data_IF_382930519870
#
_entry.id   IF_382930519870
#
_cell.length_a   1.000
_cell.length_b   1.000
_cell.length_c   1.000
_cell.angle_alpha   90.00
_cell.angle_beta   90.00
_cell.angle_gamma   90.00
#
_symmetry.space_group_name_H-M   'P 1'
#
loop_
_entity.id
_entity.type
_entity.pdbx_description
1 polymer ?
#
# COMPACT_ATOMS: atom_id res chain seq x y z
N UNK A 1 -9.26 14.63 15.76
CA UNK A 1 -9.81 13.08 15.86
C UNK A 1 -9.40 12.48 17.44
N UNK A 2 -9.79 11.54 17.54
CA UNK A 2 -9.09 11.06 18.67
C UNK A 2 -7.88 9.97 17.65
N UNK A 3 -7.18 8.93 18.96
CA UNK A 3 -6.02 8.25 18.66
C UNK A 3 -6.88 6.81 17.94
N UNK A 4 -8.02 6.56 18.31
CA UNK A 4 -8.55 5.38 18.75
C UNK A 4 -9.21 5.48 17.02
N UNK A 5 -10.34 6.84 16.13
CA UNK A 5 -10.83 7.02 15.55
C UNK A 5 -9.82 6.71 14.47
N UNK A 6 -8.48 7.62 14.45
CA UNK A 6 -7.20 7.34 13.72
C UNK A 6 -6.98 5.87 13.21
N UNK A 7 -6.63 5.15 14.14
CA UNK A 7 -6.45 3.80 14.03
C UNK A 7 -7.62 3.19 13.09
N UNK A 8 -8.83 2.94 13.74
CA UNK A 8 -9.45 2.34 12.94
C UNK A 8 -9.79 3.02 11.28
N UNK A 9 -9.88 4.23 11.29
CA UNK A 9 -10.31 4.95 9.73
C UNK A 9 -8.38 4.40 9.14
N UNK A 10 -7.53 4.32 9.40
CA UNK A 10 -6.49 4.14 9.13
C UNK A 10 -6.80 2.51 8.63
N UNK A 11 -7.20 1.48 9.23
CA UNK A 11 -7.63 0.15 9.07
C UNK A 11 -8.23 -0.35 8.02
N UNK A 12 -9.47 0.91 8.32
CA UNK A 12 -10.96 0.67 7.05
C UNK A 12 -10.18 0.94 5.85
N UNK A 13 -8.97 2.33 5.85
CA UNK A 13 -8.50 2.28 4.45
C UNK A 13 -7.85 1.50 3.40
N UNK A 14 -6.74 0.99 4.40
CA UNK A 14 -6.24 -0.05 4.20
C UNK A 14 -7.19 -1.37 4.04
N UNK A 15 -7.81 -1.51 4.15
CA UNK A 15 -9.00 -2.98 3.83
C UNK A 15 -9.93 -2.25 2.52
N UNK A 16 -10.10 -0.98 2.35
CA UNK A 16 -10.66 -0.41 0.99
C UNK A 16 -9.38 -0.69 -0.50
N UNK A 17 -8.56 -0.41 0.78
CA UNK A 17 -6.83 -0.29 -0.20
C UNK A 17 -6.91 -1.69 -1.12
N UNK A 18 -6.37 -2.90 -0.07
CA UNK A 18 -6.87 -4.25 -0.53
C UNK A 18 -7.83 -4.65 -1.63
N UNK A 19 -9.20 -4.35 -1.25
CA UNK A 19 -10.43 -4.62 -2.28
C UNK A 19 -10.22 -4.12 -3.51
N UNK A 20 -9.44 -2.49 -3.98
CA UNK A 20 -9.38 -1.91 -4.60
C UNK A 20 -8.17 -2.54 -5.60
N UNK A 21 -6.99 -2.64 -4.88
CA UNK A 21 -6.21 -3.82 -5.95
C UNK A 21 -6.43 -4.86 -6.13
N UNK A 22 -7.31 -5.48 -5.87
CA UNK A 22 -8.10 -6.47 -5.88
C UNK A 22 -9.43 -6.68 -7.41
N UNK A 23 -9.93 -5.41 -7.38
CA UNK A 23 -10.77 -4.71 -8.20
C UNK A 23 -10.03 -4.32 -9.49
N UNK A 24 -8.72 -3.83 -9.36
CA UNK A 24 -8.03 -3.47 -10.76
C UNK A 24 -6.95 -4.62 -11.16
N UNK A 25 -6.78 -5.60 -10.57
CA UNK A 25 -6.57 -7.03 -11.13
C UNK A 25 -7.75 -7.71 -11.90
N UNK A 26 -8.14 -7.72 -11.41
CA UNK A 26 -9.61 -7.93 -12.27
C UNK A 26 -10.42 -7.36 -13.24
N UNK A 27 -9.87 -5.86 -13.31
CA UNK A 27 -10.40 -5.36 -14.25
C UNK A 27 -9.23 -4.91 -15.23
N UNK A 28 -7.94 -5.20 -15.04
CA UNK A 28 -7.00 -5.69 -16.06
C UNK A 28 -7.16 -6.84 -16.87
N UNK A 29 -7.49 -7.77 -16.20
CA UNK A 29 -7.92 -9.09 -16.91
C UNK A 29 -9.33 -9.17 -17.16
N UNK A 30 -10.33 -8.05 -17.90
CA UNK A 30 -11.52 -7.88 -18.32
C UNK A 30 -11.16 -8.09 -19.64
N UNK A 31 -12.53 -8.09 -20.33
CA UNK A 31 -12.72 -7.94 -21.80
C UNK A 31 -12.08 -6.21 -22.05
N UNK A 32 -11.61 -6.21 -22.89
CA UNK A 32 -11.15 -4.78 -23.45
C UNK A 32 -11.86 -3.78 -23.74
N UNK A 33 -13.01 -3.83 -24.30
CA UNK A 33 -14.61 -3.10 -24.18
C UNK A 33 -14.68 -2.56 -22.41
N UNK A 34 -14.68 -3.65 -21.43
CA UNK A 34 -14.64 -3.45 -20.21
C UNK A 34 -13.73 -2.84 -19.33
N UNK A 35 -12.61 -3.46 -19.85
CA UNK A 35 -11.25 -2.98 -18.92
C UNK A 35 -11.08 -1.59 -19.07
N UNK A 36 -11.14 -0.70 -19.80
CA UNK A 36 -11.01 0.60 -19.88
C UNK A 36 -11.83 1.35 -18.81
N UNK A 37 -12.65 1.07 -18.27
CA UNK A 37 -14.11 1.67 -17.72
C UNK A 37 -13.99 1.06 -16.36
N UNK A 38 -13.47 0.04 -15.95
CA UNK A 38 -13.26 -0.63 -14.80
C UNK A 38 -11.90 0.35 -14.25
N UNK A 39 -10.95 0.21 -15.19
CA UNK A 39 -9.60 0.45 -14.64
C UNK A 39 -10.20 2.43 -14.14
N UNK A 40 -10.82 3.31 -15.18
CA UNK A 40 -11.28 4.52 -14.58
C UNK A 40 -12.21 4.81 -13.38
N UNK A 41 -12.77 3.59 -13.10
CA UNK A 41 -13.34 3.48 -12.02
C UNK A 41 -12.96 3.46 -10.51
N UNK A 42 -11.69 2.20 -11.12
CA UNK A 42 -10.61 1.90 -9.84
C UNK A 42 -10.11 3.35 -9.72
N UNK A 43 -9.54 4.25 -10.44
CA UNK A 43 -8.85 5.23 -10.59
C UNK A 43 -9.38 6.10 -9.72
N UNK A 44 -10.39 6.70 -10.46
CA UNK A 44 -11.40 7.62 -9.69
C UNK A 44 -11.73 7.57 -7.86
N UNK A 45 -12.12 5.86 -7.42
CA UNK A 45 -12.05 5.52 -6.04
C UNK A 45 -10.73 5.91 -5.33
N UNK A 46 -9.53 5.24 -6.19
CA UNK A 46 -8.63 5.20 -5.19
C UNK A 46 -7.89 7.25 -5.15
N UNK A 47 -8.41 7.93 -6.05
CA UNK A 47 -8.00 9.53 -5.61
C UNK A 47 -9.42 9.66 -4.71
N UNK A 48 -10.73 9.26 -4.44
CA UNK A 48 -11.56 9.70 -3.42
C UNK A 48 -11.00 9.46 -2.27
N UNK A 49 -10.45 7.41 -1.79
CA UNK A 49 -9.47 7.38 -0.77
C UNK A 49 -8.71 8.45 -0.47
N UNK A 50 -7.94 8.61 -0.87
CA UNK A 50 -6.51 10.07 -1.04
C UNK A 50 -6.94 11.32 -0.29
N UNK A 51 -8.18 11.66 -0.78
CA UNK A 51 -8.68 13.18 -0.27
C UNK A 51 -9.66 12.74 0.82
N UNK A 52 -9.73 11.52 1.20
CA UNK A 52 -10.88 11.16 2.57
C UNK A 52 -9.82 11.68 3.91
N UNK A 53 -8.28 10.74 2.89
CA UNK A 53 -7.62 10.47 4.61
C UNK A 53 -6.88 11.99 4.29
N UNK A 54 -6.44 12.65 3.24
CA UNK A 54 -5.72 13.67 3.63
C UNK A 54 -6.52 14.78 4.16
N UNK A 55 -8.14 14.90 4.52
CA UNK A 55 -8.95 15.91 4.81
C UNK A 55 -8.78 15.61 6.66
N UNK A 56 -7.97 14.24 6.85
CA UNK A 56 -7.79 13.85 8.23
C UNK A 56 -6.34 13.92 8.52
N UNK A 57 -5.65 14.28 8.05
CA UNK A 57 -3.88 14.75 7.83
C UNK A 57 -3.53 12.97 7.54
N UNK A 58 -4.00 12.16 7.40
CA UNK A 58 -3.62 10.64 6.91
C UNK A 58 -3.21 10.39 5.13
N UNK A 59 -2.38 9.55 5.17
CA UNK A 59 -1.94 8.68 3.86
C UNK A 59 -1.79 7.31 4.22
N UNK A 60 -1.64 6.82 2.59
CA UNK A 60 -1.40 5.41 3.00
C UNK A 60 0.09 5.06 1.84
N UNK A 61 1.46 4.82 2.38
CA UNK A 61 2.43 4.68 1.58
C UNK A 61 2.66 3.17 1.67
N UNK A 62 2.82 3.03 0.07
CA UNK A 62 3.76 1.95 -0.47
C UNK A 62 5.37 2.46 -0.54
N UNK A 63 6.08 1.29 -0.93
CA UNK A 63 7.50 1.48 -1.46
C UNK A 63 7.90 0.69 -2.55
N UNK A 64 6.95 0.21 -3.27
CA UNK A 64 7.19 -0.37 -4.60
C UNK A 64 8.78 -0.18 -5.13
N UNK A 65 9.92 -0.61 -5.41
CA UNK A 65 11.56 -0.52 -5.89
C UNK A 65 11.47 0.40 -5.45
N UNK A 66 11.75 0.45 -4.20
CA UNK A 66 12.59 1.17 -2.79
C UNK A 66 13.33 -0.02 -2.66
N UNK A 67 14.65 0.35 -2.09
CA UNK A 67 15.60 -0.82 -0.98
C UNK A 67 15.67 -0.80 0.35
N UNK A 68 14.98 -1.92 0.97
CA UNK A 68 14.34 -2.15 2.33
C UNK A 68 15.40 -1.84 3.45
N UNK A 69 15.02 -0.45 4.05
CA UNK A 69 16.04 -0.10 4.91
C UNK A 69 15.13 0.12 6.38
N UNK A 70 15.99 0.33 7.52
CA UNK A 70 15.29 -0.04 9.07
C UNK A 70 14.01 0.83 9.10
N UNK A 71 14.51 2.26 8.63
CA UNK A 71 13.73 3.77 8.79
C UNK A 71 12.42 3.38 8.34
N UNK A 72 12.35 2.37 7.10
CA UNK A 72 10.66 2.37 6.37
C UNK A 72 9.32 1.70 7.44
N UNK A 73 8.37 2.28 7.28
CA UNK A 73 7.46 1.81 8.11
C UNK A 73 6.70 0.56 7.71
N UNK A 74 7.81 -0.48 7.63
CA UNK A 74 7.28 -2.03 6.93
C UNK A 74 8.14 -2.81 7.44
N UNK A 75 7.24 -4.28 7.05
CA UNK A 75 7.40 -5.58 7.33
C UNK A 75 7.55 -6.34 6.37
N UNK A 76 9.04 -6.95 5.97
CA UNK A 76 8.68 -8.06 5.27
C UNK A 76 8.36 -9.24 5.71
N UNK A 77 7.44 -9.61 5.03
CA UNK A 77 6.51 -10.82 5.63
C UNK A 77 7.76 -12.42 5.03
N UNK A 78 8.66 -12.46 4.29
CA UNK A 78 9.38 -13.34 3.68
C UNK A 78 11.14 -12.58 4.15
N UNK A 79 11.42 -12.13 5.23
CA UNK A 79 12.50 -11.17 5.42
C UNK A 79 13.48 -12.09 5.83
N UNK A 80 13.33 -13.59 6.21
CA UNK A 80 14.31 -14.48 6.95
C UNK A 80 15.12 -15.74 5.01
N UNK A 81 14.18 -15.28 3.86
CA UNK A 81 14.62 -15.84 2.87
C UNK A 81 15.91 -14.46 2.74
N UNK A 82 16.29 -13.57 2.88
CA UNK A 82 17.46 -12.46 2.52
C UNK A 82 18.48 -12.26 3.87
N UNK A 83 18.33 -12.97 4.50
CA UNK A 83 19.25 -12.33 5.58
C UNK A 83 20.61 -12.60 5.07
N UNK A 84 20.68 -11.46 5.29
CA UNK A 84 22.35 -11.12 4.70
C UNK A 84 22.84 -11.16 3.58
N UNK A 85 21.82 -10.84 2.48
CA UNK A 85 21.48 -10.62 1.13
C UNK A 85 21.88 -9.03 0.94
N UNK A 86 22.85 -8.53 0.49
CA UNK A 86 22.44 -6.63 0.09
C UNK A 86 21.56 -6.60 -0.95
N UNK A 87 20.93 -5.45 -1.23
CA UNK A 87 20.03 -4.81 -1.70
C UNK A 87 18.92 -5.28 -1.76
N UNK A 88 18.28 -5.90 -1.02
CA UNK A 88 16.94 -6.15 -0.60
C UNK A 88 16.14 -5.26 -1.04
N UNK A 89 15.02 -5.74 -1.88
CA UNK A 89 13.92 -4.59 -2.32
C UNK A 89 12.69 -4.45 -2.07
N UNK A 90 11.76 -3.41 -2.02
CA UNK A 90 9.90 -3.79 -1.72
C UNK A 90 9.93 -4.21 -3.02
N UNK A 91 9.26 -5.52 -3.29
CA UNK A 91 8.45 -6.34 -4.82
C UNK A 91 7.51 -5.67 -4.40
N UNK A 92 6.12 -5.66 -4.30
CA UNK A 92 4.83 -5.54 -4.07
C UNK A 92 4.27 -5.51 -2.25
N UNK A 93 3.76 -4.54 -2.16
CA UNK A 93 2.83 -4.16 -1.08
C UNK A 93 1.87 -5.25 -1.33
N UNK A 94 1.85 -5.61 0.26
CA UNK A 94 0.24 -6.30 0.75
C UNK A 94 -0.49 -5.50 1.62
N UNK A 95 0.03 -4.92 2.32
CA UNK A 95 -0.74 -3.68 3.10
C UNK A 95 0.34 -2.45 3.10
N UNK A 96 -0.18 -1.61 2.97
CA UNK A 96 0.42 -0.33 3.11
C UNK A 96 0.20 0.49 4.33
N UNK A 97 1.32 1.24 4.56
CA UNK A 97 1.68 1.70 6.08
C UNK A 97 0.61 3.13 6.07
N UNK A 98 0.38 3.00 7.25
CA UNK A 98 -0.92 4.33 7.41
C UNK A 98 0.19 5.45 7.98
N UNK A 99 0.28 6.73 7.68
CA UNK A 99 0.68 7.41 8.34
C UNK A 99 0.14 9.08 8.22
N UNK A 100 0.26 9.82 9.51
CA UNK A 100 -0.09 11.09 10.02
C UNK A 100 1.39 11.72 9.69
N UNK A 101 1.46 12.65 8.41
CA UNK A 101 2.90 13.39 8.35
C UNK A 101 4.04 12.60 8.82
N UNK A 102 4.72 12.60 10.29
CA UNK A 102 5.87 12.09 10.33
C UNK A 102 5.63 10.95 11.00
N UNK A 103 4.51 10.69 11.72
CA UNK A 103 3.89 9.59 12.56
C UNK A 103 3.56 8.74 11.83
N UNK A 104 4.04 7.60 12.40
CA UNK A 104 3.73 5.75 11.86
C UNK A 104 2.28 5.36 12.80
N UNK A 105 1.37 5.48 11.56
CA UNK A 105 -0.25 4.83 12.59
C UNK A 105 -0.56 3.66 12.45
N UNK A 106 0.56 3.14 11.62
CA UNK A 106 0.30 1.95 11.29
C UNK A 106 1.90 1.23 10.48
N UNK A 107 2.35 -0.04 10.39
CA UNK A 107 3.40 -0.25 10.16
C UNK A 107 2.80 -1.53 8.63
N UNK A 108 3.18 -1.00 7.37
CA UNK A 108 2.52 -2.01 6.28
C UNK A 108 3.32 -3.20 6.33
N UNK A 109 2.76 -4.42 5.37
CA UNK A 109 3.42 -5.76 4.98
C UNK A 109 3.86 -5.06 3.67
N UNK A 110 4.61 -6.32 3.25
CA UNK A 110 5.43 -6.17 1.97
C UNK A 110 6.14 -7.77 1.62
N UNK A 111 6.19 -7.80 0.47
CA UNK A 111 7.45 -8.97 0.02
C UNK A 111 8.39 -8.45 -0.72
N UNK A 112 9.24 -8.91 -0.11
CA UNK A 112 10.70 -8.64 -0.60
C UNK A 112 11.11 -9.33 -1.97
N UNK A 113 11.99 -9.15 -2.69
CA UNK A 113 12.52 -8.94 -3.76
C UNK A 113 14.36 -9.14 -3.47
N UNK A 114 14.96 -10.01 -4.27
CA UNK A 114 16.42 -9.85 -4.45
C UNK A 114 16.75 -8.40 -5.26
N UNK A 115 17.41 -7.30 -5.21
CA UNK A 115 16.89 -6.11 -5.88
C UNK A 115 18.04 -6.31 -7.26
N UNK A 116 17.44 -5.89 -8.46
CA UNK A 116 18.39 -6.04 -9.52
C UNK A 116 19.70 -5.33 -9.64
N UNK A 117 20.85 -5.67 -9.96
CA UNK A 117 22.01 -4.98 -10.14
C UNK A 117 22.08 -4.03 -11.35
#
# INVERSE_FOLDING_TARGET
MSADAETILGALAVDYWKLLRSFERLASEAPAEKSARLQAQARFSAGRLSTHLEAYGLQLATFEGQAIAAEMPIVAINADEFEGQPGVIVESTIEPAVVAGSRIVSVGRVVAAAGGV
#
